data_IF_858889254505
#
_entry.id   IF_858889254505
#
_cell.length_a   1.000
_cell.length_b   1.000
_cell.length_c   1.000
_cell.angle_alpha   90.00
_cell.angle_beta   90.00
_cell.angle_gamma   90.00
#
_symmetry.space_group_name_H-M   'P 1'
#
loop_
_entity.id
_entity.type
_entity.pdbx_description
1 polymer ?
#
# COMPACT_ATOMS: atom_id res chain seq x y z
N UNK A 1 -19.15 -26.00 57.54
CA UNK A 1 -18.97 -24.73 58.21
C UNK A 1 -18.79 -25.59 59.23
N UNK A 2 -17.42 -25.76 59.98
CA UNK A 2 -16.34 -24.00 60.26
C UNK A 2 -15.14 -24.39 59.56
N UNK A 3 -14.09 -23.41 58.69
CA UNK A 3 -14.11 -22.19 58.89
C UNK A 3 -12.49 -22.09 59.86
N UNK A 4 -11.15 -22.48 59.46
CA UNK A 4 -10.03 -21.87 60.21
C UNK A 4 -9.25 -20.56 59.61
N UNK A 5 -9.39 -19.25 60.24
CA UNK A 5 -8.59 -18.23 59.92
C UNK A 5 -7.39 -18.50 60.08
N UNK A 6 -7.07 -17.28 58.94
CA UNK A 6 -6.04 -16.29 58.45
C UNK A 6 -4.45 -16.48 59.58
N UNK A 7 -3.14 -16.87 59.98
CA UNK A 7 -2.56 -16.58 60.33
C UNK A 7 -1.92 -15.57 59.14
N UNK A 8 -1.75 -14.39 59.87
CA UNK A 8 -0.98 -13.49 58.80
C UNK A 8 0.43 -12.85 59.36
N UNK A 9 1.42 -13.48 58.43
CA UNK A 9 2.52 -13.58 59.23
C UNK A 9 3.41 -13.28 57.84
N UNK A 10 3.92 -12.33 57.71
CA UNK A 10 4.85 -11.35 56.98
C UNK A 10 6.09 -11.75 56.75
N UNK A 11 6.79 -12.51 55.69
CA UNK A 11 8.42 -12.44 55.79
C UNK A 11 8.90 -11.83 54.32
N UNK A 12 9.76 -11.09 54.61
CA UNK A 12 10.04 -9.80 53.38
C UNK A 12 11.20 -10.52 52.45
N UNK A 13 10.73 -9.58 51.44
CA UNK A 13 11.29 -9.75 50.48
C UNK A 13 12.68 -10.52 50.00
N UNK A 14 12.72 -12.12 49.14
CA UNK A 14 13.80 -12.26 49.33
C UNK A 14 13.40 -13.30 47.70
N UNK A 15 14.14 -12.23 46.68
CA UNK A 15 14.82 -12.24 45.58
C UNK A 15 14.11 -13.17 44.61
N UNK A 16 12.57 -13.38 44.12
CA UNK A 16 12.92 -14.89 42.68
C UNK A 16 13.67 -14.15 41.70
N UNK A 17 14.71 -15.03 41.90
CA UNK A 17 15.53 -15.18 40.10
C UNK A 17 14.91 -15.31 38.98
N UNK A 18 14.93 -14.34 38.65
CA UNK A 18 14.27 -14.16 37.31
C UNK A 18 15.02 -14.86 36.04
N UNK A 19 14.57 -15.67 36.14
CA UNK A 19 14.78 -17.09 35.26
C UNK A 19 13.73 -17.58 34.30
N UNK A 20 12.70 -17.09 34.22
CA UNK A 20 11.60 -17.16 32.97
C UNK A 20 11.78 -15.94 32.17
N UNK A 21 13.07 -16.13 31.48
CA UNK A 21 13.18 -14.92 30.25
C UNK A 21 12.27 -15.43 29.78
N UNK A 22 11.41 -14.22 29.18
CA UNK A 22 10.66 -14.24 28.13
C UNK A 22 11.15 -14.94 26.83
N UNK A 23 10.38 -15.86 25.97
CA UNK A 23 10.94 -16.37 24.93
C UNK A 23 11.19 -15.27 23.70
N UNK A 24 12.26 -14.09 23.81
CA UNK A 24 12.76 -13.59 22.87
C UNK A 24 13.16 -14.36 21.56
N UNK A 25 12.20 -14.72 20.75
CA UNK A 25 12.37 -15.16 19.52
C UNK A 25 13.09 -14.32 19.11
N UNK A 26 13.66 -15.12 17.83
CA UNK A 26 14.55 -13.84 17.22
C UNK A 26 14.34 -12.37 16.71
N UNK A 27 15.38 -11.79 17.60
CA UNK A 27 14.39 -9.92 17.14
C UNK A 27 14.63 -9.66 15.83
N UNK A 28 13.70 -10.16 15.08
CA UNK A 28 13.29 -9.94 13.63
C UNK A 28 14.06 -8.45 13.30
N UNK A 29 15.06 -8.30 13.08
CA UNK A 29 15.23 -7.32 12.69
C UNK A 29 14.75 -6.67 11.16
N UNK A 30 13.38 -6.07 11.34
CA UNK A 30 12.66 -5.74 10.03
C UNK A 30 13.83 -4.89 9.17
N UNK A 31 14.49 -6.15 8.39
CA UNK A 31 15.38 -5.30 7.12
C UNK A 31 14.34 -4.30 6.12
N UNK A 32 14.23 -3.21 6.33
CA UNK A 32 13.23 -2.44 5.44
C UNK A 32 13.50 -3.22 3.91
N UNK A 33 12.42 -4.22 3.61
CA UNK A 33 12.50 -4.64 2.13
C UNK A 33 12.43 -3.25 1.14
N UNK A 34 12.95 -2.83 0.51
CA UNK A 34 13.06 -2.22 -0.57
C UNK A 34 11.84 -2.92 -1.19
N UNK A 35 10.38 -2.36 -1.75
CA UNK A 35 9.72 -2.84 -2.76
C UNK A 35 9.92 -2.94 -3.98
N UNK A 36 10.98 -4.21 -4.50
CA UNK A 36 10.96 -4.12 -5.73
C UNK A 36 10.10 -4.82 -6.39
N UNK A 37 8.93 -4.72 -6.05
CA UNK A 37 7.80 -5.29 -6.96
C UNK A 37 6.84 -4.13 -7.21
N UNK A 38 5.94 -4.12 -8.48
CA UNK A 38 4.99 -3.27 -8.95
C UNK A 38 3.96 -2.93 -7.77
N UNK A 39 4.53 -1.48 -7.28
CA UNK A 39 3.90 -0.71 -6.18
C UNK A 39 2.57 -1.17 -5.99
N UNK A 40 1.90 -0.98 -7.12
CA UNK A 40 0.13 -0.79 -7.07
C UNK A 40 -0.54 -1.96 -7.21
N UNK A 41 0.09 -3.10 -7.96
CA UNK A 41 -0.30 -4.35 -7.91
C UNK A 41 -0.77 -5.04 -6.49
N UNK A 42 0.99 -4.82 -5.93
CA UNK A 42 1.35 -5.42 -4.57
C UNK A 42 0.48 -5.21 -3.65
N UNK A 43 0.87 -3.74 -3.58
CA UNK A 43 -0.38 -3.14 -2.23
C UNK A 43 -1.85 -3.99 -2.25
N UNK A 44 -2.75 -3.48 -3.61
CA UNK A 44 -4.33 -3.94 -3.38
C UNK A 44 -4.32 -5.56 -2.97
N UNK A 45 -3.21 -6.55 -3.51
CA UNK A 45 -3.20 -7.99 -3.00
C UNK A 45 -3.09 -7.94 -1.29
N UNK A 46 -2.07 -7.00 -0.64
CA UNK A 46 -1.95 -6.77 0.65
C UNK A 46 -2.99 -6.41 1.03
N UNK A 47 -3.56 -5.07 0.69
CA UNK A 47 -4.95 -4.17 1.32
C UNK A 47 -6.15 -5.60 1.36
N UNK A 48 -6.24 -6.22 0.22
CA UNK A 48 -7.13 -7.36 -0.06
C UNK A 48 -7.33 -8.48 1.42
N UNK A 49 -5.57 -9.06 1.67
CA UNK A 49 -5.49 -9.77 2.31
C UNK A 49 -5.57 -9.09 4.14
N UNK A 50 -5.64 -7.77 4.56
CA UNK A 50 -5.56 -7.35 5.27
C UNK A 50 -7.20 -7.17 5.50
N UNK A 51 -7.71 -7.15 4.90
CA UNK A 51 -9.36 -6.73 4.76
C UNK A 51 -10.28 -8.28 5.20
N UNK A 52 -9.62 -9.12 4.29
CA UNK A 52 -9.68 -10.89 5.21
C UNK A 52 -9.68 -11.28 6.43
N UNK A 53 -8.69 -10.49 6.90
CA UNK A 53 -8.15 -10.82 8.03
C UNK A 53 -9.28 -9.94 9.15
N UNK A 54 -9.90 -9.07 8.40
CA UNK A 54 -10.94 -8.74 9.50
C UNK A 54 -10.53 -6.84 10.26
N UNK A 55 -9.03 -7.03 9.73
CA UNK A 55 -8.72 -5.76 10.38
C UNK A 55 -9.14 -4.49 9.67
N UNK A 56 -9.58 -3.03 10.42
CA UNK A 56 -10.06 -1.88 9.68
C UNK A 56 -8.45 -1.63 8.84
N UNK A 57 -9.03 -0.25 8.04
CA UNK A 57 -8.20 0.00 7.13
C UNK A 57 -7.16 1.17 7.88
N UNK A 58 -7.14 1.77 8.82
CA UNK A 58 -6.32 2.68 9.15
C UNK A 58 -5.38 1.30 9.87
N UNK A 59 -5.49 0.53 10.72
CA UNK A 59 -4.56 -0.83 11.12
C UNK A 59 -3.91 -1.04 10.36
N UNK A 60 -4.57 -1.63 9.25
CA UNK A 60 -4.00 -2.18 7.75
C UNK A 60 -2.88 -1.31 6.81
N UNK A 61 -3.25 0.21 7.24
CA UNK A 61 -1.87 1.05 6.66
C UNK A 61 -1.54 1.16 7.69
N UNK A 62 -1.03 1.08 9.11
CA UNK A 62 -0.05 0.76 10.22
C UNK A 62 0.60 -0.73 9.73
N UNK A 63 0.03 -1.66 9.78
CA UNK A 63 0.83 -2.88 9.27
C UNK A 63 1.51 -2.84 8.21
N UNK A 64 0.95 -2.36 7.09
CA UNK A 64 1.75 -2.53 5.43
C UNK A 64 2.60 -1.26 5.96
N UNK A 65 2.89 -0.29 6.53
CA UNK A 65 3.92 0.84 6.56
C UNK A 65 4.60 0.49 7.15
N UNK A 66 4.80 -0.34 8.34
CA UNK A 66 5.97 -0.99 9.46
C UNK A 66 6.52 -1.92 8.96
N UNK A 67 6.10 -2.33 7.32
CA UNK A 67 6.78 -3.71 6.78
C UNK A 67 7.74 -2.93 5.35
N UNK A 68 6.62 -1.82 4.71
CA UNK A 68 7.65 -1.87 3.51
C UNK A 68 7.94 -0.55 3.70
N UNK A 69 8.05 0.34 4.75
CA UNK A 69 8.69 1.62 5.08
C UNK A 69 7.16 2.48 5.39
N UNK A 70 7.56 3.65 6.22
CA UNK A 70 6.52 5.09 6.36
C UNK A 70 6.10 5.39 5.12
N UNK A 71 4.76 5.83 5.11
CA UNK A 71 4.11 6.62 4.02
C UNK A 71 3.96 5.24 2.98
N UNK A 72 4.54 4.46 2.83
CA UNK A 72 3.86 2.98 1.60
C UNK A 72 2.16 3.30 1.06
N UNK A 73 1.26 3.35 2.33
CA UNK A 73 0.17 3.75 1.86
C UNK A 73 -0.47 4.75 2.96
N UNK A 74 -0.98 5.34 2.29
CA UNK A 74 -2.04 6.33 3.36
C UNK A 74 -3.30 6.21 3.74
N UNK A 75 -3.60 5.72 5.00
CA UNK A 75 -4.78 5.56 5.75
C UNK A 75 -6.28 5.70 4.58
N UNK A 76 -5.87 7.06 4.17
CA UNK A 76 -7.23 7.09 3.32
C UNK A 76 -7.19 6.38 2.12
N UNK A 77 -6.11 6.13 1.39
CA UNK A 77 -5.66 5.07 -0.02
C UNK A 77 -6.03 3.47 0.77
N UNK A 78 -5.46 3.18 1.62
CA UNK A 78 -6.51 2.38 2.21
C UNK A 78 -8.35 1.83 3.03
N UNK A 79 -8.37 3.48 3.27
CA UNK A 79 -9.73 3.56 3.17
C UNK A 79 -10.87 3.07 1.64
N UNK A 80 -10.27 4.04 0.92
CA UNK A 80 -10.89 3.86 -0.62
C UNK A 80 -10.85 2.50 -0.90
N UNK A 81 -9.81 1.72 -0.90
CA UNK A 81 -10.09 0.34 -1.14
C UNK A 81 -10.67 -0.55 -0.42
N UNK A 82 -10.80 -0.24 1.22
CA UNK A 82 -11.68 -1.28 1.87
C UNK A 82 -13.27 -0.90 1.85
N UNK A 83 -13.76 0.14 0.94
CA UNK A 83 -14.87 0.48 0.55
C UNK A 83 -15.25 0.21 -0.71
N UNK A 84 -14.08 -0.19 -1.27
CA UNK A 84 -14.25 -1.10 -3.35
C UNK A 84 -14.53 -2.53 -2.29
N UNK A 85 -13.84 -3.19 -1.27
CA UNK A 85 -14.18 -4.31 -1.20
C UNK A 85 -15.13 -5.13 -0.24
N UNK A 86 -15.93 -3.67 0.26
CA UNK A 86 -17.11 -3.96 1.25
C UNK A 86 -18.44 -3.93 -0.37
N UNK A 87 -18.28 -3.45 -1.41
CA UNK A 87 -18.73 -3.67 -2.70
C UNK A 87 -18.80 -4.89 -3.74
N UNK A 88 -17.67 -5.63 -2.88
CA UNK A 88 -17.77 -7.23 -3.72
C UNK A 88 -17.03 -6.64 -4.92
N UNK A 89 -16.36 -5.49 -4.67
CA UNK A 89 -15.03 -5.43 -5.35
C UNK A 89 -14.13 -5.81 -5.63
N UNK A 90 -12.97 -6.81 -6.49
CA UNK A 90 -11.95 -6.94 -6.03
C UNK A 90 -11.20 -7.28 -6.99
N UNK A 91 -11.67 -6.82 -8.34
CA UNK A 91 -10.77 -6.22 -9.51
C UNK A 91 -9.83 -5.16 -8.67
N UNK A 92 -8.81 -6.17 -9.13
CA UNK A 92 -7.19 -5.24 -8.48
C UNK A 92 -6.69 -4.17 -9.53
N UNK A 93 -7.00 -4.64 -11.12
CA UNK A 93 -6.62 -3.90 -12.21
C UNK A 93 -6.76 -2.27 -12.15
N UNK A 94 -6.19 -1.49 -12.96
CA UNK A 94 -6.15 -0.17 -12.87
C UNK A 94 -7.40 0.20 -14.43
N UNK A 95 -8.27 0.40 -13.76
CA UNK A 95 -9.64 0.80 -14.75
C UNK A 95 -8.79 1.54 -15.52
N UNK A 96 -9.48 1.35 -17.05
CA UNK A 96 -8.91 2.45 -18.09
C UNK A 96 -8.84 3.50 -18.12
N UNK A 97 -8.11 4.24 -17.74
CA UNK A 97 -7.70 5.78 -17.28
C UNK A 97 -8.38 6.73 -18.86
N UNK A 98 -9.49 7.07 -18.09
CA UNK A 98 -10.37 8.01 -18.85
C UNK A 98 -9.18 9.16 -20.00
N UNK A 99 -8.58 8.91 -20.69
CA UNK A 99 -7.27 9.70 -21.32
C UNK A 99 -8.48 10.57 -22.50
N UNK A 100 -8.12 11.67 -22.72
CA UNK A 100 -8.29 12.23 -24.28
C UNK A 100 -8.11 11.09 -25.27
N UNK A 101 -9.47 10.74 -26.00
CA UNK A 101 -9.01 10.04 -27.05
C UNK A 101 -8.00 10.72 -28.12
N UNK A 102 -6.80 10.31 -28.70
CA UNK A 102 -5.83 10.99 -29.35
C UNK A 102 -6.39 10.09 -31.25
N UNK A 103 -7.40 10.97 -31.30
CA UNK A 103 -7.84 10.60 -32.28
C UNK A 103 -7.45 12.02 -33.21
N UNK A 104 -5.63 11.44 -33.58
CA UNK A 104 -4.93 12.06 -34.64
C UNK A 104 -5.12 11.01 -35.75
N UNK A 105 -6.08 12.19 -36.58
CA UNK A 105 -6.10 11.40 -37.66
C UNK A 105 -4.97 11.34 -38.65
N UNK A 106 -3.82 10.73 -38.43
CA UNK A 106 -2.59 11.20 -39.06
C UNK A 106 -2.36 11.03 -40.49
N UNK A 107 -3.43 10.40 -41.13
CA UNK A 107 -3.57 10.64 -42.63
C UNK A 107 -3.69 12.37 -43.18
N UNK A 108 -4.69 12.58 -42.36
CA UNK A 108 -5.10 14.57 -42.12
C UNK A 108 -3.59 14.82 -41.34
N UNK A 109 -2.85 14.68 -40.77
CA UNK A 109 -1.43 15.41 -40.29
C UNK A 109 -0.82 15.20 -41.26
N UNK A 110 0.11 14.24 -42.26
CA UNK A 110 0.47 13.99 -42.86
C UNK A 110 0.22 14.89 -44.37
N UNK A 111 -1.02 14.70 -44.74
CA UNK A 111 -1.60 15.46 -45.95
C UNK A 111 -1.16 17.32 -46.03
N UNK A 112 -1.24 17.60 -44.43
CA UNK A 112 -0.84 18.99 -44.32
C UNK A 112 0.28 19.14 -44.26
N UNK A 113 1.73 18.29 -44.02
CA UNK A 113 3.28 18.00 -44.16
C UNK A 113 3.36 17.99 -45.59
N UNK A 114 2.94 17.60 -46.68
CA UNK A 114 3.19 17.12 -47.46
C UNK A 114 2.97 18.52 -48.33
N UNK A 115 1.16 19.29 -48.36
CA UNK A 115 1.08 20.44 -49.07
C UNK A 115 2.26 21.53 -48.63
N UNK A 116 2.33 21.27 -47.57
CA UNK A 116 3.51 22.59 -47.10
C UNK A 116 4.75 22.23 -47.52
N UNK A 117 5.33 21.56 -47.80
CA UNK A 117 5.95 21.21 -48.38
C UNK A 117 6.56 21.51 -50.06
N UNK A 118 5.37 21.79 -50.98
CA UNK A 118 5.94 22.43 -52.00
C UNK A 118 5.62 23.96 -52.36
N UNK A 119 5.86 24.58 -51.09
CA UNK A 119 5.49 25.96 -51.36
C UNK A 119 6.85 26.79 -52.11
N UNK A 120 7.40 26.39 -52.53
CA UNK A 120 8.41 27.76 -52.97
C UNK A 120 9.13 28.84 -52.81
N UNK A 121 10.49 28.19 -53.16
CA UNK A 121 11.64 29.20 -53.21
C UNK A 121 12.42 29.30 -54.53
N UNK A 122 11.22 29.91 -55.62
CA UNK A 122 11.52 30.35 -56.77
C UNK A 122 10.59 31.33 -57.16
N UNK A 123 11.40 32.46 -57.01
CA UNK A 123 11.21 33.68 -57.66
C UNK A 123 10.79 35.21 -57.31
N UNK A 124 11.87 35.52 -56.95
CA UNK A 124 11.52 36.61 -56.64
C UNK A 124 13.18 37.24 -57.10
N UNK A 125 13.16 37.51 -58.22
CA UNK A 125 14.31 38.80 -59.10
C UNK A 125 13.69 39.75 -60.07
N UNK A 126 13.69 40.73 -59.54
CA UNK A 126 13.21 42.13 -60.65
C UNK A 126 14.15 43.52 -59.38
#
# INVERSE_FOLDING_TARGET
MPRIRLIIGRQPNQSVDASLQPMVGPVYHKKKIECQIEKYPHLRHVLLYEYNHGVNARQASININAIYGDGFVSERSAQTWFNKFRNLNFDLGDAPRSGRPVETDEDQLKALFEDDAHQTVLGNAQ
#
